data_IF_700001954441
#
_entry.id   IF_700001954441
#
_cell.length_a   1.000
_cell.length_b   1.000
_cell.length_c   1.000
_cell.angle_alpha   90.00
_cell.angle_beta   90.00
_cell.angle_gamma   90.00
#
_symmetry.space_group_name_H-M   'P 1'
#
loop_
_entity.id
_entity.type
_entity.pdbx_description
1 polymer ?
#
# COMPACT_ATOMS: atom_id res chain seq x y z
N UNK A 1 -3.05 11.74 40.55
CA UNK A 1 -4.16 11.21 39.95
C UNK A 1 -5.36 11.67 38.87
N UNK A 2 -6.29 12.59 39.44
CA UNK A 2 -7.32 12.75 38.46
C UNK A 2 -6.86 14.04 37.19
N UNK A 3 -6.02 14.94 37.66
CA UNK A 3 -5.28 15.95 36.93
C UNK A 3 -4.35 15.22 36.36
N UNK A 4 -3.52 14.63 36.25
CA UNK A 4 -2.63 13.56 35.66
C UNK A 4 -3.46 13.15 34.41
N UNK A 5 -4.22 12.03 34.77
CA UNK A 5 -5.29 11.36 33.64
C UNK A 5 -6.14 12.38 32.39
N UNK A 6 -6.31 13.65 32.96
CA UNK A 6 -6.77 14.28 32.51
C UNK A 6 -5.93 15.00 31.17
N UNK A 7 -4.74 15.45 31.74
CA UNK A 7 -3.55 15.50 30.97
C UNK A 7 -3.23 14.67 29.72
N UNK A 8 -3.09 13.35 30.42
CA UNK A 8 -3.00 12.00 29.38
C UNK A 8 -3.85 11.91 28.06
N UNK A 9 -5.30 11.79 28.62
CA UNK A 9 -6.06 11.99 27.79
C UNK A 9 -6.40 12.93 27.24
N UNK A 10 -5.55 14.53 27.28
CA UNK A 10 -5.40 15.12 26.35
C UNK A 10 -4.44 15.14 25.30
N UNK A 11 -3.45 14.90 25.63
CA UNK A 11 -1.89 14.64 25.10
C UNK A 11 -2.89 13.35 23.76
N UNK A 12 -3.57 11.99 24.27
CA UNK A 12 -4.29 11.54 23.37
C UNK A 12 -4.89 12.45 22.30
N UNK A 13 -5.79 13.36 22.79
CA UNK A 13 -6.67 13.58 21.55
C UNK A 13 -5.94 14.55 21.00
N UNK A 14 -4.68 15.18 21.60
CA UNK A 14 -4.28 16.26 20.34
C UNK A 14 -3.44 15.18 19.21
N UNK A 15 -2.81 13.80 19.80
CA UNK A 15 -2.31 12.97 18.62
C UNK A 15 -3.33 12.01 17.39
N UNK A 16 -4.71 12.29 18.31
CA UNK A 16 -5.81 11.95 17.48
C UNK A 16 -6.46 13.22 16.28
N UNK A 17 -5.93 14.13 16.90
CA UNK A 17 -6.30 15.73 16.03
C UNK A 17 -5.40 15.91 14.81
N UNK A 18 -4.10 15.69 15.03
CA UNK A 18 -3.03 16.14 14.14
C UNK A 18 -3.10 14.42 13.47
N UNK A 19 -3.46 13.39 13.47
CA UNK A 19 -3.63 12.04 12.71
C UNK A 19 -4.82 12.44 11.77
N UNK A 20 -6.37 13.06 12.36
CA UNK A 20 -6.90 13.87 11.42
C UNK A 20 -6.45 15.03 10.42
N UNK A 21 -5.67 15.72 11.19
CA UNK A 21 -5.41 16.43 9.88
C UNK A 21 -4.33 16.18 8.80
N UNK A 22 -3.60 15.52 9.05
CA UNK A 22 -3.18 14.78 8.14
C UNK A 22 -3.47 13.76 7.04
N UNK A 23 -4.71 13.33 7.48
CA UNK A 23 -5.30 12.26 6.58
C UNK A 23 -5.88 13.09 6.07
N UNK A 24 -6.56 14.17 6.44
CA UNK A 24 -8.07 14.78 5.71
C UNK A 24 -7.24 16.17 4.62
N UNK A 25 -6.07 16.75 5.18
CA UNK A 25 -5.56 17.84 4.84
C UNK A 25 -4.41 17.59 3.77
N UNK A 26 -3.47 16.49 3.91
CA UNK A 26 -2.20 16.22 3.56
C UNK A 26 -2.30 15.58 1.73
N UNK A 27 -3.25 15.58 0.95
CA UNK A 27 -3.47 16.06 -0.59
C UNK A 27 -2.39 17.08 -0.44
N UNK A 28 -1.03 16.50 -1.67
CA UNK A 28 -0.21 17.64 -2.05
C UNK A 28 -0.50 19.11 -1.83
N UNK A 29 -0.05 19.85 -0.95
CA UNK A 29 0.01 21.02 -0.77
C UNK A 29 1.24 21.91 -2.41
N UNK A 30 1.09 22.50 -3.05
CA UNK A 30 1.71 22.32 -3.96
C UNK A 30 2.77 22.90 -3.97
N UNK A 31 4.16 22.89 -3.84
CA UNK A 31 5.43 22.85 -3.70
C UNK A 31 5.82 22.63 -2.34
N UNK A 32 5.46 21.79 -1.65
CA UNK A 32 6.32 21.11 -0.54
C UNK A 32 7.50 20.00 -0.85
N UNK A 33 8.41 20.48 -0.73
CA UNK A 33 9.76 19.02 -0.82
C UNK A 33 8.96 17.60 -0.43
N UNK A 34 9.26 16.59 -1.57
CA UNK A 34 8.82 15.75 -1.13
C UNK A 34 9.87 14.85 0.06
N UNK A 35 9.42 14.55 0.76
CA UNK A 35 10.71 13.24 1.80
C UNK A 35 11.19 12.08 0.91
N UNK A 36 12.18 12.19 0.55
CA UNK A 36 12.64 10.96 -0.23
C UNK A 36 12.48 9.78 0.71
N UNK A 37 11.74 9.01 -0.29
CA UNK A 37 11.43 7.53 -0.02
C UNK A 37 12.42 6.58 0.91
N UNK A 38 13.60 6.85 0.65
CA UNK A 38 14.80 6.08 1.11
C UNK A 38 15.27 6.69 2.61
N UNK A 39 14.51 7.93 2.81
CA UNK A 39 14.75 8.86 4.09
C UNK A 39 13.71 7.77 5.26
N UNK A 40 12.97 7.59 4.78
CA UNK A 40 11.37 7.24 5.46
C UNK A 40 11.64 5.77 5.51
N UNK A 41 12.12 5.23 4.58
CA UNK A 41 12.78 3.28 4.26
C UNK A 41 13.40 3.71 6.23
N UNK A 42 14.83 4.07 5.74
CA UNK A 42 15.85 4.23 6.97
C UNK A 42 14.89 4.15 8.21
N UNK A 43 14.33 5.19 8.43
CA UNK A 43 13.57 5.78 9.87
C UNK A 43 13.08 4.93 9.76
N UNK A 44 11.78 3.78 8.86
CA UNK A 44 10.70 2.92 9.34
C UNK A 44 11.49 1.38 9.83
N UNK A 45 12.59 0.91 9.01
CA UNK A 45 12.92 0.04 9.01
C UNK A 45 13.90 -0.33 10.46
N UNK A 46 14.28 1.13 10.66
CA UNK A 46 14.97 1.18 12.27
C UNK A 46 14.36 1.09 13.63
N UNK A 47 13.31 1.87 13.62
CA UNK A 47 11.60 1.89 14.31
C UNK A 47 11.50 0.62 14.42
N UNK A 48 10.99 -0.29 13.21
CA UNK A 48 10.54 -1.48 13.32
C UNK A 48 11.33 -2.04 14.48
N UNK A 49 12.59 -2.19 14.63
CA UNK A 49 13.63 -3.50 14.73
C UNK A 49 14.10 -3.07 15.92
N UNK A 50 14.31 -1.76 16.49
CA UNK A 50 14.79 -1.27 17.11
C UNK A 50 13.95 -0.63 18.88
N UNK A 51 12.90 -0.51 17.72
CA UNK A 51 11.68 -0.14 19.28
C UNK A 51 10.62 -0.98 19.29
N UNK A 52 10.18 -1.17 17.85
CA UNK A 52 8.35 -2.10 17.95
C UNK A 52 8.79 -3.95 18.41
N UNK A 53 10.02 -4.14 18.00
CA UNK A 53 9.88 -5.80 18.04
C UNK A 53 10.44 -6.18 19.60
N UNK A 54 11.38 -5.34 20.00
CA UNK A 54 11.99 -5.45 21.85
C UNK A 54 10.66 -5.13 22.42
N UNK A 55 9.80 -4.23 22.37
CA UNK A 55 8.80 -3.24 22.98
C UNK A 55 7.13 -4.63 23.09
N UNK A 56 7.41 -5.47 21.92
CA UNK A 56 6.64 -6.63 22.00
C UNK A 56 7.06 -7.96 22.83
N UNK A 57 8.39 -8.07 22.68
CA UNK A 57 9.30 -8.96 23.09
C UNK A 57 9.19 -9.17 24.72
N UNK A 58 9.60 -7.83 25.29
CA UNK A 58 9.47 -7.78 26.52
C UNK A 58 7.97 -7.50 27.23
N UNK A 59 7.24 -7.05 27.14
CA UNK A 59 5.82 -6.75 27.29
C UNK A 59 4.42 -7.95 26.86
N UNK A 60 4.64 -8.60 26.02
CA UNK A 60 3.99 -10.07 25.94
C UNK A 60 4.20 -10.75 27.38
N UNK A 61 2.86 -10.86 28.51
CA UNK A 61 2.68 -11.49 29.52
C UNK A 61 3.03 -12.77 29.62
N UNK A 62 2.70 -13.44 28.52
CA UNK A 62 3.11 -15.14 28.24
C UNK A 62 2.83 -15.30 26.78
N UNK A 63 3.70 -16.13 26.17
CA UNK A 63 3.92 -16.88 24.63
C UNK A 63 2.48 -17.43 24.29
N UNK A 64 1.96 -16.96 23.58
CA UNK A 64 0.64 -17.85 22.69
C UNK A 64 0.83 -19.45 22.85
N UNK A 65 -0.36 -19.70 23.40
CA UNK A 65 0.16 -21.42 23.59
C UNK A 65 1.60 -21.59 24.70
N UNK A 66 2.07 -20.93 25.37
CA UNK A 66 2.97 -21.06 25.90
C UNK A 66 4.06 -21.36 25.25
N UNK A 67 4.19 -21.41 23.78
CA UNK A 67 5.34 -21.75 23.47
C UNK A 67 6.24 -20.13 22.82
N UNK A 68 8.08 -20.29 23.19
CA UNK A 68 8.50 -19.18 22.66
C UNK A 68 8.69 -19.29 21.13
N UNK A 69 7.97 -20.19 20.37
CA UNK A 69 8.05 -20.15 19.20
C UNK A 69 7.21 -19.24 18.05
N UNK A 70 5.48 -19.01 19.15
CA UNK A 70 4.58 -18.26 18.86
C UNK A 70 5.22 -16.33 18.94
N UNK A 71 6.35 -15.92 19.94
CA UNK A 71 6.47 -14.83 20.44
C UNK A 71 6.30 -13.83 19.44
N UNK A 72 6.07 -13.95 17.99
CA UNK A 72 6.18 -12.99 16.89
C UNK A 72 4.47 -13.77 16.03
N UNK A 73 3.75 -14.24 16.78
CA UNK A 73 2.54 -15.16 16.56
C UNK A 73 1.28 -14.03 15.51
N UNK A 74 1.29 -13.13 16.33
CA UNK A 74 0.77 -11.67 16.33
C UNK A 74 1.06 -10.87 15.34
N UNK A 75 2.19 -10.91 14.74
CA UNK A 75 3.11 -10.36 14.28
C UNK A 75 2.72 -10.92 13.05
N UNK A 76 3.17 -11.92 12.23
CA UNK A 76 2.79 -12.58 11.40
C UNK A 76 1.47 -12.82 11.14
N UNK A 77 0.61 -13.05 11.74
CA UNK A 77 -0.68 -12.51 11.57
C UNK A 77 -1.48 -11.63 10.88
N UNK A 78 -0.71 -9.97 11.66
CA UNK A 78 -1.15 -9.24 10.50
C UNK A 78 -0.35 -9.02 9.19
N UNK A 79 1.07 -9.20 9.34
CA UNK A 79 1.51 -9.34 7.85
C UNK A 79 0.99 -9.91 7.16
N UNK A 80 0.45 -11.34 7.82
CA UNK A 80 0.07 -12.43 6.34
C UNK A 80 -1.64 -11.88 6.08
N UNK A 81 -2.20 -11.03 7.02
CA UNK A 81 -3.62 -10.55 7.06
C UNK A 81 -3.73 -9.40 5.87
N UNK A 82 -2.82 -8.49 5.59
CA UNK A 82 -2.88 -7.51 4.66
C UNK A 82 -2.08 -8.12 3.30
N UNK A 83 -1.02 -9.26 3.59
CA UNK A 83 -0.43 -9.93 2.19
C UNK A 83 -1.91 -10.48 1.43
N UNK A 84 -2.38 -11.54 2.31
CA UNK A 84 -2.99 -12.39 1.74
C UNK A 84 -4.52 -11.60 1.09
N UNK A 85 -5.24 -10.18 1.82
CA UNK A 85 -5.88 -9.33 1.61
C UNK A 85 -5.30 -9.05 -0.24
N UNK A 86 -4.48 -8.40 -0.28
CA UNK A 86 -4.00 -7.80 -1.41
C UNK A 86 -3.98 -8.80 -2.28
N UNK A 87 -3.30 -9.54 -2.22
CA UNK A 87 -3.61 -10.90 -2.97
C UNK A 87 -4.91 -11.33 -3.36
N UNK A 88 -5.98 -11.43 -2.56
CA UNK A 88 -7.27 -11.85 -3.14
C UNK A 88 -7.47 -10.83 -4.01
N UNK A 89 -7.71 -9.56 -3.83
CA UNK A 89 -8.11 -8.84 -4.85
C UNK A 89 -7.56 -9.02 -5.89
N UNK A 90 -6.31 -9.03 -5.83
CA UNK A 90 -5.16 -8.76 -7.11
C UNK A 90 -6.12 -10.29 -7.92
N UNK A 91 -5.91 -11.49 -7.49
CA UNK A 91 -6.93 -12.75 -7.80
C UNK A 91 -8.58 -12.62 -8.22
N UNK A 92 -8.95 -11.69 -8.21
CA UNK A 92 -10.46 -11.83 -7.56
C UNK A 92 -10.76 -10.88 -9.31
N UNK A 93 -10.31 -10.08 -9.90
CA UNK A 93 -10.17 -9.60 -11.05
C UNK A 93 -9.98 -10.53 -12.16
N UNK A 94 -11.32 -10.70 -12.71
CA UNK A 94 -11.64 -11.90 -13.43
C UNK A 94 -10.25 -12.19 -14.46
N UNK A 95 -9.85 -13.40 -13.89
CA UNK A 95 -8.55 -14.33 -14.80
C UNK A 95 -9.12 -14.33 -15.66
N UNK A 96 -10.45 -15.15 -15.73
CA UNK A 96 -11.02 -14.82 -17.42
C UNK A 96 -10.87 -14.04 -18.25
N UNK A 97 -10.65 -12.81 -17.89
CA UNK A 97 -10.93 -11.37 -18.74
C UNK A 97 -9.16 -11.12 -19.34
N UNK A 98 -8.93 -11.13 -17.96
CA UNK A 98 -7.30 -11.58 -17.99
C UNK A 98 -6.63 -12.27 -19.14
N UNK A 99 -7.03 -13.59 -19.11
CA UNK A 99 -6.63 -14.30 -19.78
C UNK A 99 -6.93 -14.09 -21.57
N UNK A 100 -8.50 -13.91 -21.55
CA UNK A 100 -9.01 -13.21 -22.76
C UNK A 100 -8.03 -12.15 -23.66
N UNK A 101 -7.71 -10.88 -22.31
CA UNK A 101 -7.13 -9.92 -23.12
C UNK A 101 -5.38 -10.62 -23.90
N UNK A 102 -4.77 -11.78 -22.56
CA UNK A 102 -3.75 -11.91 -23.47
C UNK A 102 -3.88 -13.13 -24.68
N UNK A 103 -4.70 -13.35 -25.01
CA UNK A 103 -5.34 -14.24 -25.83
C UNK A 103 -5.40 -13.68 -26.97
N UNK A 104 -6.35 -12.13 -27.26
CA UNK A 104 -6.10 -11.31 -28.06
C UNK A 104 -4.85 -10.73 -27.90
N UNK A 105 -4.02 -9.82 -27.18
CA UNK A 105 -2.56 -9.79 -27.37
C UNK A 105 -1.72 -10.64 -28.38
N UNK A 106 -1.87 -11.68 -28.35
CA UNK A 106 -1.71 -12.27 -29.07
C UNK A 106 -1.91 -12.51 -30.33
N UNK A 107 -2.81 -12.91 -30.18
CA UNK A 107 -3.71 -12.72 -31.99
C UNK A 107 -3.75 -12.00 -32.67
N UNK A 108 -3.28 -10.65 -31.99
CA UNK A 108 -3.12 -9.42 -32.48
C UNK A 108 -1.31 -9.47 -33.32
N UNK A 109 -0.33 -9.37 -32.05
CA UNK A 109 0.62 -9.73 -32.99
C UNK A 109 1.09 -10.62 -33.86
N UNK A 110 -0.11 -11.90 -33.47
CA UNK A 110 0.28 -12.95 -34.74
C UNK A 110 -0.44 -12.26 -36.46
N UNK A 111 -1.40 -11.15 -36.09
CA UNK A 111 -1.65 -10.61 -37.25
C UNK A 111 -0.66 -9.78 -37.74
N UNK A 112 -0.35 -8.97 -37.30
CA UNK A 112 0.55 -8.15 -37.51
C UNK A 112 2.23 -8.65 -38.00
N UNK A 113 2.68 -10.19 -37.38
CA UNK A 113 3.75 -10.67 -38.22
C UNK A 113 2.92 -11.43 -39.87
N UNK A 114 2.17 -11.47 -39.82
CA UNK A 114 1.27 -12.26 -41.32
C UNK A 114 1.38 -10.83 -41.97
N UNK A 115 0.41 -10.05 -41.57
CA UNK A 115 0.72 -8.18 -42.22
C UNK A 115 1.74 -7.68 -43.24
N UNK A 116 2.93 -8.11 -42.17
CA UNK A 116 4.47 -7.95 -42.27
C UNK A 116 5.29 -8.78 -43.29
N UNK A 117 4.59 -9.99 -43.21
CA UNK A 117 5.46 -10.89 -44.56
C UNK A 117 4.62 -10.66 -45.89
N UNK A 118 3.37 -10.75 -45.97
CA UNK A 118 2.61 -10.61 -47.32
C UNK A 118 3.05 -8.82 -47.41
N UNK A 119 3.28 -7.87 -47.13
CA UNK A 119 3.59 -6.67 -47.46
C UNK A 119 5.18 -6.68 -47.93
N UNK A 120 6.00 -7.02 -46.98
CA UNK A 120 7.50 -7.80 -47.64
C UNK A 120 7.53 -8.64 -48.97
N UNK A 121 6.15 -9.42 -49.43
CA UNK A 121 5.90 -10.63 -50.66
C UNK A 121 5.75 -9.56 -51.67
N UNK A 122 4.65 -8.40 -51.54
CA UNK A 122 4.17 -7.97 -52.01
C UNK A 122 5.28 -6.74 -52.28
N UNK A 123 6.13 -6.48 -51.65
CA UNK A 123 7.22 -5.17 -52.21
C UNK A 123 8.49 -6.16 -52.94
N UNK A 124 8.63 -7.60 -53.09
CA UNK A 124 9.66 -8.38 -53.53
C UNK A 124 9.08 -8.47 -54.85
N UNK A 125 7.71 -8.76 -55.59
CA UNK A 125 7.21 -9.06 -56.36
C UNK A 125 6.88 -7.79 -57.20
N UNK A 126 6.70 -6.70 -56.51
CA UNK A 126 6.58 -5.24 -57.15
C UNK A 126 8.18 -4.82 -58.00
N UNK A 127 9.51 -5.44 -57.36
CA UNK A 127 10.62 -5.12 -57.97
C UNK A 127 11.17 -6.25 -58.92
N UNK A 128 10.26 -7.44 -58.75
CA UNK A 128 10.88 -8.25 -59.36
C UNK A 128 10.12 -7.92 -61.37
N UNK A 129 8.78 -7.44 -61.53
CA UNK A 129 8.07 -6.84 -62.38
C UNK A 129 7.93 -8.51 -62.98
N UNK A 130 7.21 -8.77 -62.52
CA UNK A 130 6.59 -10.01 -62.47
C UNK A 130 4.85 -9.77 -62.14
N UNK A 131 4.18 -8.68 -62.86
CA UNK A 131 2.67 -8.55 -62.48
C UNK A 131 1.83 -9.54 -62.92
N UNK A 132 1.40 -10.26 -61.94
CA UNK A 132 0.10 -10.82 -62.37
C UNK A 132 -0.84 -9.94 -61.38
N UNK A 133 -1.20 -8.58 -62.14
CA UNK A 133 -2.06 -7.54 -61.79
C UNK A 133 -3.47 -8.70 -60.64
N UNK A 134 -3.25 -9.36 -60.80
CA UNK A 134 -4.89 -10.29 -60.15
C UNK A 134 -4.14 -10.70 -58.93
N UNK A 135 -2.86 -11.13 -58.71
CA UNK A 135 -2.09 -11.82 -57.37
C UNK A 135 -2.16 -10.32 -56.54
N UNK A 136 -1.16 -9.40 -57.55
CA UNK A 136 -1.27 -7.87 -56.81
C UNK A 136 -2.35 -7.55 -56.36
N UNK A 137 -3.77 -7.43 -56.60
CA UNK A 137 -4.91 -6.98 -56.03
C UNK A 137 -5.65 -8.15 -55.19
N UNK A 138 -5.14 -9.52 -55.26
CA UNK A 138 -5.54 -10.47 -54.02
C UNK A 138 -4.92 -9.77 -53.20
N UNK A 139 -3.90 -9.93 -52.99
CA UNK A 139 -3.05 -9.75 -51.94
C UNK A 139 -3.14 -8.51 -51.34
N UNK A 140 -3.64 -7.76 -51.90
CA UNK A 140 -4.17 -5.97 -51.32
C UNK A 140 -4.92 -5.82 -50.84
N UNK A 141 -6.43 -6.76 -51.04
CA UNK A 141 -7.68 -7.19 -50.45
C UNK A 141 -6.89 -7.93 -49.07
N UNK A 142 -5.78 -8.65 -49.57
CA UNK A 142 -5.68 -9.84 -47.65
C UNK A 142 -5.44 -8.76 -46.89
N UNK A 143 -4.35 -8.06 -47.34
CA UNK A 143 -3.52 -7.15 -45.96
C UNK A 143 -4.88 -6.56 -45.66
N UNK A 144 -6.00 -5.69 -46.86
CA UNK A 144 -6.93 -4.93 -46.23
C UNK A 144 -7.68 -5.50 -45.13
N UNK A 145 -8.13 -7.12 -45.45
CA UNK A 145 -8.96 -7.44 -44.35
C UNK A 145 -8.02 -7.85 -42.84
N UNK A 146 -6.94 -8.25 -43.12
CA UNK A 146 -6.01 -8.33 -41.91
C UNK A 146 -6.18 -6.97 -41.50
N UNK A 147 -5.88 -6.39 -41.48
CA UNK A 147 -5.68 -4.80 -41.43
C UNK A 147 -7.24 -4.54 -40.36
N UNK A 148 -8.03 -4.55 -41.23
CA UNK A 148 -9.66 -4.47 -40.46
C UNK A 148 -9.66 -5.57 -39.52
N UNK A 149 -9.19 -6.92 -39.08
CA UNK A 149 -9.17 -7.67 -38.15
C UNK A 149 -8.37 -7.15 -37.57
N UNK A 150 -7.29 -6.54 -37.40
CA UNK A 150 -6.35 -6.34 -36.27
C UNK A 150 -6.88 -5.22 -35.62
N UNK A 151 -7.25 -4.04 -36.36
CA UNK A 151 -8.35 -2.70 -35.73
C UNK A 151 -9.40 -3.31 -34.32
N UNK A 152 -9.94 -4.45 -35.56
CA UNK A 152 -11.31 -4.98 -34.57
C UNK A 152 -10.97 -5.46 -33.36
N UNK A 153 -9.45 -6.64 -33.03
CA UNK A 153 -8.83 -7.30 -31.95
C UNK A 153 -8.49 -6.01 -30.88
N UNK A 154 -7.57 -5.05 -31.42
CA UNK A 154 -7.69 -4.01 -31.03
C UNK A 154 -8.36 -3.46 -30.19
N UNK A 155 -9.49 -2.89 -30.18
CA UNK A 155 -10.68 -2.59 -30.38
C UNK A 155 -11.17 -2.84 -29.19
N UNK A 156 -11.64 -4.61 -29.27
CA UNK A 156 -11.42 -5.61 -28.03
C UNK A 156 -10.74 -5.82 -26.81
N UNK A 157 -9.16 -5.51 -27.28
CA UNK A 157 -8.48 -5.40 -26.20
C UNK A 157 -8.63 -3.95 -25.40
N UNK A 158 -9.04 -2.93 -25.72
CA UNK A 158 -8.96 -1.80 -25.14
C UNK A 158 -10.27 -1.87 -23.96
N UNK A 159 -11.36 -2.51 -24.78
CA UNK A 159 -12.54 -2.07 -24.38
C UNK A 159 -12.85 -3.22 -22.49
N UNK A 160 -11.87 -4.49 -23.06
CA UNK A 160 -11.90 -5.92 -21.96
C UNK A 160 -10.61 -4.74 -21.17
N UNK A 161 -9.42 -4.20 -21.57
CA UNK A 161 -8.68 -3.58 -20.56
C UNK A 161 -9.32 -2.40 -19.46
N UNK A 162 -10.25 -2.11 -20.17
CA UNK A 162 -11.02 -0.98 -19.62
C UNK A 162 -12.09 -1.56 -18.56
N UNK A 163 -12.70 -3.10 -19.11
CA UNK A 163 -13.65 -3.29 -18.03
C UNK A 163 -12.90 -3.91 -16.79
N UNK A 164 -11.72 -4.10 -17.12
CA UNK A 164 -10.97 -4.90 -15.97
C UNK A 164 -10.41 -3.87 -14.90
N UNK A 165 -9.75 -2.91 -15.56
CA UNK A 165 -9.48 -1.63 -15.30
C UNK A 165 -10.54 -0.84 -14.04
N UNK A 166 -11.47 -0.61 -14.35
CA UNK A 166 -12.64 -0.11 -13.53
C UNK A 166 -13.21 -1.01 -12.62
N UNK A 167 -13.50 -2.24 -12.65
CA UNK A 167 -13.46 -3.21 -11.72
C UNK A 167 -12.79 -3.68 -10.14
N UNK A 168 -11.30 -3.69 -11.03
CA UNK A 168 -10.05 -3.42 -10.30
C UNK A 168 -10.29 -2.11 -10.04
N UNK A 169 -10.04 -1.12 -10.12
CA UNK A 169 -10.38 0.15 -9.56
C UNK A 169 -11.45 0.52 -8.42
N UNK A 170 -12.67 -0.10 -8.61
CA UNK A 170 -13.49 -0.40 -7.23
C UNK A 170 -13.33 -1.18 -6.46
N UNK A 171 -12.96 -2.47 -6.24
CA UNK A 171 -12.33 -3.28 -5.58
C UNK A 171 -10.92 -3.18 -4.71
N UNK A 172 -10.87 -2.25 -5.14
CA UNK A 172 -8.78 -1.76 -4.37
C UNK A 172 -9.57 -0.31 -4.53
N UNK A 173 -10.55 0.36 -4.60
CA UNK A 173 -10.67 1.51 -3.50
C UNK A 173 -11.53 1.23 -1.88
N UNK A 174 -12.26 0.20 -2.59
CA UNK A 174 -13.30 -0.20 -1.42
C UNK A 174 -11.97 -1.27 -0.31
N UNK A 175 -10.76 -1.93 -0.54
CA UNK A 175 -10.40 -2.76 0.17
C UNK A 175 -9.47 -1.92 1.01
N UNK A 176 -8.61 -0.63 0.01
CA UNK A 176 -7.95 0.42 0.42
C UNK A 176 -8.37 1.12 1.87
N UNK A 177 -9.80 1.37 1.27
CA UNK A 177 -10.40 2.50 2.32
C UNK A 177 -10.50 1.38 3.54
N UNK A 178 -11.21 0.21 3.31
CA UNK A 178 -11.52 -0.27 4.59
C UNK A 178 -10.28 -1.07 5.19
N UNK A 179 -9.07 -0.80 4.75
CA UNK A 179 -7.55 -1.37 5.81
C UNK A 179 -7.14 -0.65 5.93
N UNK A 180 -7.33 0.39 5.53
CA UNK A 180 -6.33 2.33 6.03
C UNK A 180 -7.70 2.46 7.49
N UNK A 181 -9.10 2.58 7.10
CA UNK A 181 -9.57 2.90 8.11
C UNK A 181 -9.64 2.05 9.34
N UNK A 182 -9.24 0.31 8.96
CA UNK A 182 -9.42 -0.56 10.42
C UNK A 182 -7.84 -0.07 10.97
N UNK A 183 -6.79 -0.37 10.07
CA UNK A 183 -5.34 0.68 10.50
C UNK A 183 -5.55 1.50 11.80
N UNK A 184 -6.10 2.85 11.32
CA UNK A 184 -6.42 3.94 11.97
C UNK A 184 -7.12 3.49 12.93
N UNK A 185 -8.00 2.99 13.11
CA UNK A 185 -9.15 2.35 14.27
C UNK A 185 -8.19 2.20 15.54
N UNK A 186 -7.87 1.30 14.77
CA UNK A 186 -7.29 0.17 15.59
C UNK A 186 -5.59 0.71 16.28
N UNK A 187 -5.03 1.78 15.35
CA UNK A 187 -4.30 3.09 16.51
C UNK A 187 -4.94 3.25 17.32
N UNK A 188 -6.16 3.97 17.27
CA UNK A 188 -6.57 4.89 17.90
C UNK A 188 -6.89 3.96 19.16
N UNK A 189 -7.35 2.60 19.23
CA UNK A 189 -7.37 1.79 20.32
C UNK A 189 -6.51 1.87 21.38
N UNK A 190 -5.45 1.60 20.70
CA UNK A 190 -4.13 1.33 21.17
C UNK A 190 -3.60 2.46 21.91
N UNK A 191 -3.41 3.46 21.11
CA UNK A 191 -2.76 5.04 21.71
C UNK A 191 -3.26 5.30 23.51
N UNK A 192 -4.23 5.39 23.18
CA UNK A 192 -4.86 5.74 24.16
C UNK A 192 -3.97 5.13 25.72
N UNK A 193 -4.14 3.40 25.61
CA UNK A 193 -4.05 2.47 26.78
C UNK A 193 -2.67 2.52 26.38
N UNK A 194 -1.38 3.16 25.47
CA UNK A 194 0.04 3.19 25.53
C UNK A 194 0.14 4.07 26.60
N UNK A 195 -0.39 5.24 26.01
CA UNK A 195 0.25 6.36 26.95
C UNK A 195 -0.24 6.27 28.18
N UNK A 196 -1.37 5.90 28.89
CA UNK A 196 -1.28 5.57 30.44
C UNK A 196 -0.31 4.44 30.58
N UNK A 197 0.49 3.23 29.88
CA UNK A 197 0.89 2.23 30.09
C UNK A 197 2.60 2.50 30.36
N UNK A 198 3.09 3.03 29.21
CA UNK A 198 4.06 3.97 29.18
C UNK A 198 4.69 4.92 28.16
N UNK A 199 4.41 6.31 28.44
CA UNK A 199 4.55 7.52 27.56
C UNK A 199 5.33 7.56 26.36
N UNK A 200 6.71 6.98 26.86
CA UNK A 200 7.52 6.80 25.93
C UNK A 200 7.58 6.12 24.80
N UNK A 201 6.81 5.24 24.77
CA UNK A 201 6.35 4.15 23.93
C UNK A 201 5.26 4.52 23.31
N UNK A 202 4.83 5.49 23.72
CA UNK A 202 3.49 5.65 23.10
C UNK A 202 3.62 7.15 22.14
N UNK A 203 4.73 7.86 22.55
CA UNK A 203 4.85 9.27 22.06
C UNK A 203 5.93 8.30 20.33
N UNK A 204 7.13 7.28 20.47
CA UNK A 204 7.39 6.36 19.35
C UNK A 204 6.73 5.81 18.56
N UNK A 205 5.41 5.35 19.10
CA UNK A 205 4.52 4.69 18.26
C UNK A 205 3.68 5.81 17.42
N UNK A 206 3.15 6.53 18.60
CA UNK A 206 2.79 8.29 17.53
C UNK A 206 3.48 8.58 16.62
N UNK A 207 4.51 8.98 16.68
CA UNK A 207 5.43 9.38 15.62
C UNK A 207 5.80 8.42 14.48
N UNK A 208 5.84 7.29 14.91
CA UNK A 208 6.26 6.11 14.00
C UNK A 208 4.81 6.20 12.82
N UNK A 209 3.39 5.98 13.41
CA UNK A 209 2.11 5.60 12.88
C UNK A 209 2.08 7.06 11.95
N UNK A 210 1.96 8.34 12.28
CA UNK A 210 1.74 9.37 11.88
C UNK A 210 2.99 9.62 10.54
N UNK A 211 4.05 9.34 11.20
CA UNK A 211 4.76 9.25 9.59
C UNK A 211 4.31 8.23 8.14
N UNK A 212 3.86 6.80 9.01
CA UNK A 212 2.97 6.29 7.91
C UNK A 212 2.56 6.88 7.31
N UNK A 213 1.44 7.84 8.33
CA UNK A 213 -0.18 8.32 7.50
C UNK A 213 0.17 9.65 6.87
N UNK A 214 1.33 10.73 6.39
CA UNK A 214 1.80 11.14 5.77
C UNK A 214 2.43 10.54 4.78
N UNK A 215 2.93 9.13 4.33
CA UNK A 215 3.80 8.64 3.49
C UNK A 215 2.04 8.20 2.68
N UNK A 216 1.59 7.22 3.15
CA UNK A 216 0.19 6.94 2.66
C UNK A 216 -0.42 7.51 1.80
N UNK A 217 -1.04 9.04 2.35
CA UNK A 217 -1.14 10.40 1.52
C UNK A 217 -0.44 11.12 0.84
N UNK A 218 1.10 10.79 0.86
CA UNK A 218 1.65 11.65 -0.44
C UNK A 218 2.19 10.43 -1.71
N UNK A 219 2.04 9.66 -1.11
CA UNK A 219 2.38 8.27 -2.44
C UNK A 219 1.05 7.98 -3.03
N UNK A 220 -0.03 8.18 -2.46
CA UNK A 220 -1.47 7.89 -2.99
C UNK A 220 -1.76 7.79 -4.47
N UNK A 221 -1.13 9.43 -5.20
CA UNK A 221 -1.15 9.83 -6.40
C UNK A 221 -0.86 8.76 -7.24
N UNK A 222 0.23 8.17 -6.73
CA UNK A 222 1.20 7.19 -8.04
C UNK A 222 0.84 5.82 -8.54
N UNK A 223 -0.17 6.25 -9.60
CA UNK A 223 -0.69 4.90 -10.44
C UNK A 223 0.05 3.25 -9.86
N UNK A 224 -0.94 2.83 -9.28
CA UNK A 224 -0.55 1.30 -9.37
C UNK A 224 -0.36 0.66 -10.34
N UNK A 225 0.31 0.43 -10.62
CA UNK A 225 0.78 -0.91 -11.86
C UNK A 225 1.01 -2.48 -10.97
N UNK A 226 -0.32 -2.79 -11.22
CA UNK A 226 -0.66 -4.02 -10.76
C UNK A 226 -0.89 -5.19 -11.88
N UNK A 227 -0.67 -4.97 -13.18
CA UNK A 227 -0.78 -5.67 -14.13
C UNK A 227 0.79 -4.99 -15.42
N UNK A 228 1.67 -5.16 -15.11
CA UNK A 228 2.64 -4.75 -15.68
C UNK A 228 2.89 -5.57 -17.40
N UNK A 229 2.65 -6.47 -17.48
CA UNK A 229 1.92 -7.22 -18.92
C UNK A 229 0.61 -6.58 -19.30
N UNK A 230 -0.28 -5.89 -19.01
CA UNK A 230 -1.38 -5.91 -19.43
C UNK A 230 -1.52 -3.90 -19.05
N UNK A 231 -0.62 -3.32 -18.98
CA UNK A 231 -0.47 -1.55 -18.79
C UNK A 231 -1.68 -1.07 -18.29
N UNK A 232 -2.09 -1.94 -17.12
CA UNK A 232 -3.46 -1.23 -16.57
C UNK A 232 -2.93 -0.27 -15.39
N UNK A 233 -2.62 0.78 -15.46
CA UNK A 233 -2.73 1.51 -14.25
C UNK A 233 -4.29 2.12 -13.32
N UNK A 234 -3.98 2.22 -12.29
CA UNK A 234 -5.29 2.08 -11.55
C UNK A 234 -5.16 4.04 -10.73
N UNK A 235 -6.17 4.83 -11.53
CA UNK A 235 -6.11 5.92 -11.21
C UNK A 235 -7.16 6.20 -9.91
N UNK A 236 -6.81 6.72 -8.60
CA UNK A 236 -7.43 6.64 -7.33
C UNK A 236 -8.06 7.87 -6.71
N UNK A 237 -9.64 8.26 -6.74
CA UNK A 237 -9.87 9.36 -6.75
C UNK A 237 -10.64 9.22 -5.23
N UNK A 238 -10.54 8.85 -3.99
CA UNK A 238 -11.06 9.36 -2.49
C UNK A 238 -12.70 10.08 -3.01
N UNK A 239 -13.57 9.29 -2.80
CA UNK A 239 -14.88 10.40 -2.49
C UNK A 239 -14.47 10.87 -1.52
N UNK A 240 -15.06 12.54 -1.30
CA UNK A 240 -15.09 13.22 0.31
C UNK A 240 -15.78 12.62 1.38
N UNK A 241 -16.42 11.69 1.56
CA UNK A 241 -17.07 11.27 2.22
C UNK A 241 -16.19 10.02 3.19
N UNK A 242 -15.50 9.59 2.09
CA UNK A 242 -14.18 8.15 2.25
C UNK A 242 -13.32 8.81 3.61
N UNK A 243 -12.89 9.84 2.38
CA UNK A 243 -11.40 10.87 3.09
C UNK A 243 -12.05 11.37 4.64
N UNK A 244 -13.42 11.92 4.84
CA UNK A 244 -13.51 12.26 6.01
C UNK A 244 -14.12 11.26 7.19
N UNK A 245 -14.34 10.01 6.72
CA UNK A 245 -14.65 8.94 7.64
C UNK A 245 -13.00 8.33 8.19
N UNK A 246 -12.18 8.48 6.88
CA UNK A 246 -10.66 7.85 7.38
C UNK A 246 -10.29 8.63 7.94
N UNK A 247 -9.97 10.10 8.08
CA UNK A 247 -9.13 10.81 8.72
C UNK A 247 -9.65 10.57 9.79
N UNK A 248 -11.29 10.40 10.48
CA UNK A 248 -11.96 10.43 11.39
C UNK A 248 -11.69 8.88 12.58
N UNK A 249 -11.21 7.93 11.33
CA UNK A 249 -10.76 6.68 12.03
C UNK A 249 -9.78 6.64 13.38
N UNK A 250 -9.44 7.19 13.32
CA UNK A 250 -8.33 7.17 14.81
C UNK A 250 -9.00 7.64 15.92
N UNK A 251 -9.80 9.21 15.81
CA UNK A 251 -10.37 9.78 16.51
C UNK A 251 -11.51 8.82 17.30
N UNK A 252 -12.36 7.89 16.17
CA UNK A 252 -13.53 7.39 16.38
C UNK A 252 -12.50 5.84 17.27
N UNK A 253 -11.46 5.03 16.64
CA UNK A 253 -10.70 4.55 17.82
C UNK A 253 -10.97 4.80 19.04
N UNK A 254 -10.28 6.18 19.52
CA UNK A 254 -10.01 6.67 20.60
C UNK A 254 -11.20 6.52 21.36
N UNK A 255 -12.02 6.91 20.83
CA UNK A 255 -13.54 7.42 21.37
C UNK A 255 -14.06 5.83 22.34
N UNK A 256 -14.15 5.14 20.75
CA UNK A 256 -14.50 3.57 21.26
C UNK A 256 -13.96 3.42 22.48
N UNK A 257 -12.24 3.00 22.67
CA UNK A 257 -11.73 2.33 23.66
C UNK A 257 -12.07 3.27 25.14
N UNK A 258 -12.13 4.63 25.19
CA UNK A 258 -12.89 5.54 26.17
C UNK A 258 -14.33 4.52 27.06
N UNK A 259 -14.85 5.19 25.85
CA UNK A 259 -16.33 4.23 25.90
C UNK A 259 -16.20 2.86 26.38
N UNK A 260 -15.40 1.85 26.15
CA UNK A 260 -15.32 0.71 26.36
C UNK A 260 -14.67 0.39 27.61
N UNK A 261 -13.56 1.10 27.64
CA UNK A 261 -13.15 0.79 29.33
C UNK A 261 -13.57 1.06 30.03
N UNK A 262 -15.01 1.86 30.11
CA UNK A 262 -16.21 1.87 31.43
C UNK A 262 -16.86 0.75 31.02
N UNK A 263 -17.19 -0.25 30.62
CA UNK A 263 -17.49 -1.30 30.43
C UNK A 263 -16.45 -2.36 30.70
N UNK A 264 -15.57 -2.81 29.85
CA UNK A 264 -14.76 -3.80 29.55
C UNK A 264 -12.98 -3.31 29.50
N UNK A 265 -12.45 -3.04 31.11
CA UNK A 265 -11.24 -2.55 30.92
C UNK A 265 -9.88 -3.75 29.65
N UNK A 266 -9.35 -2.58 29.29
CA UNK A 266 -8.68 -3.71 27.69
C UNK A 266 -7.50 -4.18 28.62
N UNK A 267 -7.19 -5.31 29.34
CA UNK A 267 -6.05 -5.62 29.62
C UNK A 267 -4.76 -5.63 28.83
N UNK A 268 -3.29 -5.75 29.86
CA UNK A 268 -2.54 -5.55 29.10
C UNK A 268 -1.88 -6.34 27.76
N UNK A 269 -2.32 -7.84 28.08
CA UNK A 269 -2.31 -8.66 27.13
C UNK A 269 -3.53 -8.39 25.85
N UNK A 270 -4.65 -8.35 25.82
CA UNK A 270 -5.18 -7.99 24.55
C UNK A 270 -4.89 -6.42 23.98
N UNK A 271 -4.39 -5.21 24.55
CA UNK A 271 -3.23 -4.27 24.29
C UNK A 271 -2.18 -4.81 23.65
N UNK A 272 -1.24 -5.53 23.85
CA UNK A 272 -0.03 -5.75 23.74
C UNK A 272 -0.48 -7.19 22.12
N UNK A 273 -1.72 -8.20 22.08
CA UNK A 273 -2.05 -8.36 20.91
C UNK A 273 -2.03 -7.66 20.08
N UNK A 274 -2.81 -6.46 20.38
CA UNK A 274 -3.69 -5.92 19.09
C UNK A 274 -2.42 -4.98 18.40
N UNK A 275 -1.53 -4.55 19.70
CA UNK A 275 0.01 -4.07 19.43
C UNK A 275 1.26 -4.26 18.57
N UNK A 276 1.37 -5.73 18.50
CA UNK A 276 1.59 -6.91 17.84
C UNK A 276 1.14 -7.33 17.10
N UNK A 277 -0.08 -7.06 16.51
CA UNK A 277 -0.94 -7.12 14.90
C UNK A 277 -0.68 -6.21 13.97
N UNK A 278 -0.98 -4.96 15.05
CA UNK A 278 -0.70 -3.72 14.31
C UNK A 278 1.02 -3.67 13.46
N UNK A 279 1.79 -3.78 14.45
CA UNK A 279 3.16 -4.17 14.16
C UNK A 279 3.66 -4.89 13.28
N UNK A 280 2.89 -6.18 12.75
CA UNK A 280 2.98 -7.06 11.95
C UNK A 280 2.22 -6.27 10.20
N UNK A 281 1.20 -5.34 10.40
CA UNK A 281 0.35 -4.48 9.46
C UNK A 281 1.49 -3.59 8.83
N UNK A 282 2.27 -3.15 10.21
CA UNK A 282 3.30 -1.91 9.57
C UNK A 282 4.38 -2.16 9.08
N UNK A 283 5.23 -3.36 9.45
CA UNK A 283 6.14 -4.32 8.70
C UNK A 283 5.68 -4.74 7.09
N UNK A 284 3.91 -5.08 6.91
CA UNK A 284 4.03 -5.22 5.41
C UNK A 284 3.96 -3.98 5.01
N UNK A 285 3.56 -2.84 5.38
CA UNK A 285 3.79 -2.17 4.78
C UNK A 285 5.49 -1.49 4.68
N UNK A 286 6.15 -1.10 5.58
CA UNK A 286 7.66 -0.88 5.01
C UNK A 286 7.56 -1.66 4.00
N UNK A 287 8.10 -3.04 3.72
CA UNK A 287 8.37 -4.28 2.79
C UNK A 287 7.71 -3.77 1.82
N UNK A 288 6.46 -3.39 1.47
CA UNK A 288 5.76 -3.32 0.52
C UNK A 288 5.66 -1.52 -0.55
N UNK A 289 5.42 -0.67 0.64
CA UNK A 289 5.18 0.81 -0.27
C UNK A 289 6.29 1.62 0.24
N UNK A 290 7.14 1.20 1.08
CA UNK A 290 8.00 2.45 2.20
C UNK A 290 9.30 2.07 1.55
N UNK A 291 10.27 0.68 1.41
CA UNK A 291 11.16 0.49 1.35
C UNK A 291 11.32 0.65 -0.37
N UNK A 292 12.30 1.80 -1.12
CA UNK A 292 11.93 1.95 -2.57
C UNK A 292 12.47 0.75 -3.34
N UNK A 293 11.63 0.46 -4.16
CA UNK A 293 12.01 -0.86 -4.47
C UNK A 293 12.16 -0.39 -6.30
N UNK A 294 13.21 -1.18 -6.54
CA UNK A 294 14.41 -1.08 -8.12
C UNK A 294 14.95 -0.08 -8.07
N UNK A 295 15.25 0.52 -9.09
CA UNK A 295 16.68 1.61 -9.24
C UNK A 295 16.04 3.32 -8.59
N UNK A 296 14.68 3.32 -7.83
CA UNK A 296 13.96 4.67 -7.27
C UNK A 296 14.41 4.82 -6.03
N UNK A 297 15.37 4.18 -5.29
CA UNK A 297 16.09 4.38 -4.31
C UNK A 297 17.59 4.91 -4.16
N UNK A 298 17.80 5.87 -3.09
CA UNK A 298 19.08 6.22 -2.94
C UNK A 298 19.99 5.47 -1.48
N UNK A 299 20.63 4.45 -1.90
CA UNK A 299 21.19 3.62 -0.63
C UNK A 299 21.60 3.98 -0.04
N UNK A 300 22.34 6.06 0.40
CA UNK A 300 22.87 6.34 0.74
C UNK A 300 22.35 7.23 1.95
N UNK A 301 21.07 7.54 1.35
CA UNK A 301 19.74 8.41 2.07
C UNK A 301 19.58 7.27 3.21
N UNK A 302 19.70 6.06 2.41
CA UNK A 302 18.46 5.28 3.46
C UNK A 302 19.49 4.92 4.44
N UNK A 303 20.74 4.54 4.61
CA UNK A 303 21.80 4.18 5.18
C UNK A 303 21.84 5.05 6.06
N UNK A 304 21.79 6.62 5.69
CA UNK A 304 22.15 7.62 6.60
C UNK A 304 21.11 8.13 7.70
N UNK A 305 19.94 7.32 7.35
CA UNK A 305 18.59 7.36 8.18
C UNK A 305 18.53 6.04 8.96
N UNK A 306 19.34 4.95 8.82
CA UNK A 306 19.64 4.05 9.36
C UNK A 306 20.52 4.35 10.98
N UNK A 307 21.48 4.86 10.86
CA UNK A 307 22.39 5.76 11.56
C UNK A 307 21.62 6.76 12.40
N UNK A 308 20.91 7.36 11.61
CA UNK A 308 20.64 8.84 12.28
C UNK A 308 19.42 8.59 13.20
N UNK A 309 18.34 7.54 13.13
CA UNK A 309 17.75 7.63 13.86
C UNK A 309 17.91 6.56 15.34
N UNK A 310 18.71 5.38 14.63
CA UNK A 310 19.26 5.11 15.47
C UNK A 310 20.18 5.59 16.42
N UNK A 311 20.88 6.40 15.94
CA UNK A 311 21.34 7.71 17.37
C UNK A 311 20.23 8.46 17.94
N UNK A 312 19.02 9.17 17.38
CA UNK A 312 18.01 9.34 17.85
C UNK A 312 17.50 9.00 19.10
N UNK A 313 17.73 7.49 19.25
CA UNK A 313 16.80 6.33 19.81
C UNK A 313 17.56 6.31 20.79
N UNK A 314 19.10 5.99 20.79
CA UNK A 314 19.86 6.46 21.70
C UNK A 314 19.95 7.16 22.70
N UNK A 315 19.92 8.63 22.17
CA UNK A 315 19.83 9.90 22.66
C UNK A 315 18.75 9.68 23.58
N UNK A 316 17.35 9.58 23.18
CA UNK A 316 15.71 8.98 23.47
C UNK A 316 16.16 8.13 24.81
N UNK A 317 16.62 6.59 24.70
CA UNK A 317 16.63 6.15 26.07
C UNK A 317 17.63 6.42 27.19
N UNK A 318 18.69 7.06 26.42
CA UNK A 318 20.00 7.99 27.99
C UNK A 318 19.24 8.76 28.13
N UNK A 319 18.03 9.45 27.87
CA UNK A 319 17.46 10.72 28.40
C UNK A 319 16.62 10.09 29.39
N UNK A 320 15.67 9.05 28.87
CA UNK A 320 15.03 8.57 29.63
C UNK A 320 15.27 8.07 30.95
N UNK A 321 16.72 7.05 30.66
CA UNK A 321 16.97 6.35 31.82
C UNK A 321 17.57 7.69 33.25
N UNK A 322 17.95 8.85 32.60
CA UNK A 322 18.25 10.17 33.69
C UNK A 322 17.26 10.19 34.71
N UNK A 323 16.33 9.99 34.00
CA UNK A 323 14.90 10.85 34.99
C UNK A 323 14.09 9.65 35.79
#
# INVERSE_FOLDING_TARGET
MIIEHICLVLIAFIFGVTFFLVEYYGQKIPNLPTIPVSIVGGISVTYFFLVLLPEISENLPEYPFHFKLFEYLFVLIGFSFIHVTEKFILQRVESKTQHSVRKLMQMEDDVEKVEDKIENYLNEELTQNHMDEQILKNLTNTIKELHEKRISIEDEIIVKKQKIHDHMNEEFEKFKFSTNFLYHFIIGLILLNLIIVNLVYAILFYFFAFFRAVISTEMDPQKYQIFTDLDIELDYQEPKINKLLLASATLMGMIFDLGFDLIYPINLEILYILFSFISGVILYTIVREIIPQKEKGNPLFFLLSVIGFTITIFIINIFVSLI
#
